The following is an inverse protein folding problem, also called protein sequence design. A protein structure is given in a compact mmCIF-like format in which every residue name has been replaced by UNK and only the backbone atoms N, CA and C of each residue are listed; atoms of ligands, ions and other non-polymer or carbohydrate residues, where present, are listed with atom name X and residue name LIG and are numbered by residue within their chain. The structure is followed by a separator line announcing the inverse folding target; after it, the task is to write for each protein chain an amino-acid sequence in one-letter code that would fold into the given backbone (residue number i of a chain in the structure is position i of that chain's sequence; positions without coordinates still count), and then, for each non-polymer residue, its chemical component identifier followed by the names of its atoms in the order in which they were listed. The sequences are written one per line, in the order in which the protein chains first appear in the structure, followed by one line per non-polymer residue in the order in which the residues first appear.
data_IF_399566240832
#
_entry.id   IF_399566240832
#
_cell.length_a   1.000
_cell.length_b   1.000
_cell.length_c   1.000
_cell.angle_alpha   90.00
_cell.angle_beta   90.00
_cell.angle_gamma   90.00
#
_symmetry.space_group_name_H-M   'P 1'
#
loop_
_entity.id
_entity.type
_entity.pdbx_description
1 polymer ?
#
# COMPACT_ATOMS: atom_id res chain seq x y z
N UNK A 1 -45.56 30.91 15.55
CA UNK A 1 -45.13 30.73 14.25
C UNK A 1 -44.11 31.99 14.35
N UNK A 2 -43.03 31.97 14.19
CA UNK A 2 -41.81 32.55 14.31
C UNK A 2 -41.66 32.70 12.72
N UNK A 3 -41.92 33.97 12.05
CA UNK A 3 -41.66 34.43 10.79
C UNK A 3 -40.06 34.70 10.61
N UNK A 4 -39.20 34.28 9.83
CA UNK A 4 -37.81 34.38 9.65
C UNK A 4 -37.73 35.24 8.88
N UNK A 5 -37.15 36.07 9.38
CA UNK A 5 -36.93 37.60 8.47
C UNK A 5 -35.48 37.84 7.57
N UNK A 6 -35.48 36.97 6.75
CA UNK A 6 -34.43 36.78 5.74
C UNK A 6 -33.46 38.45 5.35
N UNK A 7 -32.65 39.06 6.28
CA UNK A 7 -31.95 40.24 5.85
C UNK A 7 -31.18 39.86 4.34
N UNK A 8 -31.26 40.38 3.20
CA UNK A 8 -30.40 40.22 1.88
C UNK A 8 -29.58 40.14 2.04
N UNK A 9 -28.76 40.39 2.98
CA UNK A 9 -27.17 39.66 3.32
C UNK A 9 -27.41 38.03 3.58
N UNK A 10 -28.17 37.49 4.23
CA UNK A 10 -27.96 36.20 4.62
C UNK A 10 -28.65 35.63 3.44
N UNK A 11 -29.23 36.17 2.93
CA UNK A 11 -29.84 35.45 1.24
C UNK A 11 -28.88 35.03 0.26
N UNK A 12 -27.38 35.87 0.21
CA UNK A 12 -26.02 35.65 -0.65
C UNK A 12 -25.47 34.45 0.05
N UNK A 13 -25.35 34.41 1.54
CA UNK A 13 -24.70 33.25 1.99
C UNK A 13 -25.41 32.21 2.21
N UNK A 14 -26.45 31.91 2.19
CA UNK A 14 -27.45 30.71 1.64
C UNK A 14 -27.14 30.58 0.54
N UNK A 15 -27.36 31.40 -0.49
CA UNK A 15 -27.00 30.84 -2.10
C UNK A 15 -25.78 30.25 -2.36
N UNK A 16 -24.42 30.98 -1.54
CA UNK A 16 -23.00 30.45 -1.72
C UNK A 16 -22.78 29.13 -1.21
N UNK A 17 -23.88 28.55 0.34
CA UNK A 17 -23.59 27.68 0.56
C UNK A 17 -24.43 25.90 0.12
N UNK A 18 -25.65 26.85 -0.50
CA UNK A 18 -26.00 25.87 -1.61
C UNK A 18 -25.17 25.62 -3.15
N UNK A 19 -24.57 26.64 -3.67
CA UNK A 19 -23.63 26.06 -4.58
C UNK A 19 -22.44 25.53 -3.99
N UNK A 20 -22.03 25.44 -3.57
CA UNK A 20 -20.29 24.90 -2.20
C UNK A 20 -21.05 23.11 -2.50
N UNK A 21 -22.57 23.12 -1.54
CA UNK A 21 -22.91 22.18 -1.24
C UNK A 21 -23.24 21.34 -2.46
N UNK A 22 -23.90 21.78 -3.62
CA UNK A 22 -23.59 20.98 -4.83
C UNK A 22 -22.68 21.01 -5.70
N UNK A 23 -21.39 21.48 -5.61
CA UNK A 23 -20.14 21.09 -6.13
C UNK A 23 -19.96 20.03 -5.38
N UNK A 24 -19.41 19.97 -4.02
CA UNK A 24 -19.50 18.95 -3.25
C UNK A 24 -20.05 17.67 -3.49
N UNK A 25 -21.34 17.69 -3.41
CA UNK A 25 -21.86 16.22 -3.98
C UNK A 25 -21.52 15.68 -5.57
N UNK A 26 -21.11 16.67 -6.54
CA UNK A 26 -20.85 16.25 -8.05
C UNK A 26 -19.25 15.88 -7.38
N UNK A 27 -18.16 16.33 -6.99
CA UNK A 27 -17.20 15.96 -6.72
C UNK A 27 -16.74 14.51 -5.95
N UNK A 28 -18.06 14.08 -4.94
CA UNK A 28 -17.87 12.83 -4.09
C UNK A 28 -18.21 11.96 -4.92
N UNK A 29 -19.31 12.33 -6.01
CA UNK A 29 -19.64 11.02 -6.97
C UNK A 29 -18.74 10.75 -8.58
N UNK A 30 -17.87 12.00 -8.64
CA UNK A 30 -17.08 11.75 -9.95
C UNK A 30 -16.16 11.03 -9.29
N UNK A 31 -15.64 11.67 -7.98
CA UNK A 31 -14.82 10.96 -7.34
C UNK A 31 -15.06 9.64 -7.01
N UNK A 32 -16.26 8.88 -6.57
CA UNK A 32 -16.76 7.62 -6.51
C UNK A 32 -16.91 6.80 -7.63
N UNK A 33 -16.93 7.27 -8.66
CA UNK A 33 -16.93 6.65 -9.95
C UNK A 33 -15.61 6.56 -10.26
N UNK A 34 -14.68 7.38 -10.48
CA UNK A 34 -13.43 6.77 -10.59
C UNK A 34 -12.79 5.50 -9.61
N UNK A 35 -13.05 5.58 -8.67
CA UNK A 35 -12.87 4.79 -7.62
C UNK A 35 -13.56 3.52 -7.88
N UNK A 36 -14.40 3.41 -8.30
CA UNK A 36 -15.30 2.38 -8.86
C UNK A 36 -15.06 1.61 -10.08
N UNK A 37 -14.96 2.60 -11.22
CA UNK A 37 -14.20 2.65 -12.25
C UNK A 37 -12.46 1.95 -12.54
N UNK A 38 -12.17 1.54 -11.19
CA UNK A 38 -10.58 0.87 -11.18
C UNK A 38 -9.76 1.93 -11.68
N UNK A 39 -9.38 3.06 -12.02
CA UNK A 39 -8.58 4.30 -12.90
C UNK A 39 -7.79 4.89 -11.36
N UNK A 40 -8.49 4.55 -10.35
CA UNK A 40 -7.68 4.67 -8.95
C UNK A 40 -7.47 3.37 -8.18
N UNK A 41 -7.75 2.38 -8.78
CA UNK A 41 -7.30 0.80 -8.08
C UNK A 41 -5.83 1.05 -8.57
N UNK A 42 -5.23 1.03 -7.63
CA UNK A 42 -3.95 0.06 -8.04
C UNK A 42 -3.94 -1.33 -8.12
N UNK A 43 -4.39 -1.86 -9.38
CA UNK A 43 -4.73 -2.78 -9.81
C UNK A 43 -3.08 -3.66 -9.77
N UNK A 44 -2.52 -4.34 -8.92
CA UNK A 44 -1.64 -4.58 -9.24
C UNK A 44 -1.89 -5.55 -9.88
N UNK A 45 -2.01 -5.76 -11.56
CA UNK A 45 -1.54 -6.49 -12.55
C UNK A 45 -0.42 -6.99 -12.89
N UNK A 46 0.30 -7.38 -12.05
CA UNK A 46 1.52 -8.12 -12.05
C UNK A 46 2.27 -9.01 -13.20
N UNK A 47 0.76 -8.86 -14.48
CA UNK A 47 0.86 -9.69 -15.64
C UNK A 47 1.58 -8.90 -16.61
N UNK A 48 1.63 -7.58 -16.60
CA UNK A 48 1.99 -6.89 -17.68
C UNK A 48 3.30 -6.21 -17.64
N UNK A 49 3.65 -6.22 -16.52
CA UNK A 49 5.07 -5.33 -15.90
C UNK A 49 6.48 -6.68 -15.50
N UNK A 50 6.26 -7.75 -16.47
CA UNK A 50 7.68 -8.11 -16.56
C UNK A 50 8.64 -7.48 -17.30
N UNK A 51 8.82 -5.88 -17.48
CA UNK A 51 10.14 -5.78 -17.80
C UNK A 51 11.60 -5.80 -17.11
N UNK A 52 11.95 -7.22 -17.13
CA UNK A 52 13.27 -6.92 -17.63
C UNK A 52 13.98 -7.62 -15.89
N UNK A 53 13.09 -8.34 -15.24
CA UNK A 53 13.77 -8.62 -13.78
C UNK A 53 15.32 -9.74 -14.15
N UNK A 54 16.41 -9.30 -13.59
CA UNK A 54 17.76 -10.34 -14.51
C UNK A 54 16.85 -12.07 -13.85
N UNK A 55 17.63 -12.73 -14.41
CA UNK A 55 16.93 -14.22 -14.85
C UNK A 55 17.43 -15.20 -13.66
N UNK A 56 18.21 -14.22 -13.03
CA UNK A 56 18.39 -14.78 -11.41
C UNK A 56 19.26 -13.64 -10.96
N UNK A 57 18.03 -13.89 -9.67
CA UNK A 57 18.41 -13.56 -8.53
C UNK A 57 19.32 -13.43 -7.68
N UNK A 58 20.34 -13.40 -7.30
CA UNK A 58 20.80 -14.12 -5.99
C UNK A 58 20.04 -13.74 -5.08
N UNK A 59 19.94 -14.60 -3.68
CA UNK A 59 19.15 -14.36 -2.58
C UNK A 59 20.33 -13.02 -1.88
N UNK A 60 21.49 -13.14 -1.66
CA UNK A 60 22.67 -12.21 -1.28
C UNK A 60 21.94 -10.75 -2.07
N UNK A 61 20.93 -10.38 -2.79
CA UNK A 61 20.46 -9.54 -3.91
C UNK A 61 19.66 -8.52 -2.91
N UNK A 62 19.12 -9.82 -1.75
CA UNK A 62 17.81 -8.74 -1.05
C UNK A 62 19.11 -7.82 -0.05
N UNK A 63 18.05 -6.97 0.09
CA UNK A 63 18.43 -5.27 0.86
C UNK A 63 17.57 -4.49 1.16
N UNK A 64 17.75 -3.84 1.93
CA UNK A 64 17.41 -3.19 3.05
C UNK A 64 15.83 -1.78 2.06
N UNK A 65 16.42 -1.52 1.03
CA UNK A 65 15.01 -0.98 0.65
C UNK A 65 14.06 -1.73 -0.19
N UNK A 66 14.07 -3.16 -0.06
CA UNK A 66 12.86 -3.83 -0.56
C UNK A 66 12.13 -4.02 0.26
N UNK A 67 10.20 -3.88 -0.55
CA UNK A 67 9.71 -4.76 0.49
C UNK A 67 9.73 -5.68 0.70
N UNK A 68 8.58 -6.56 1.50
CA UNK A 68 8.33 -8.35 1.82
C UNK A 68 7.86 -8.19 0.27
N UNK A 69 6.97 -7.89 -0.46
CA UNK A 69 6.15 -7.72 -1.30
C UNK A 69 6.80 -8.10 -2.50
N UNK A 70 8.08 -7.40 -3.03
CA UNK A 70 8.39 -7.20 -3.48
C UNK A 70 9.85 -8.84 -3.67
N UNK A 71 9.91 -9.02 -2.22
CA UNK A 71 10.77 -10.72 -2.50
C UNK A 71 9.68 -12.06 -2.63
N UNK A 72 8.66 -11.75 -2.27
CA UNK A 72 7.57 -12.32 -2.31
C UNK A 72 7.61 -12.52 -4.02
N UNK A 73 7.08 -11.52 -4.81
CA UNK A 73 6.92 -11.89 -6.29
C UNK A 73 7.98 -12.60 -6.72
N UNK A 74 9.58 -11.91 -6.44
CA UNK A 74 11.16 -11.89 -7.24
C UNK A 74 11.10 -13.67 -6.64
N UNK A 75 11.25 -14.15 -5.68
CA UNK A 75 11.59 -15.58 -4.79
C UNK A 75 10.08 -16.72 -5.35
N UNK A 76 9.14 -16.05 -5.64
CA UNK A 76 7.56 -16.67 -5.79
C UNK A 76 7.27 -17.34 -4.83
N UNK A 77 7.75 -16.83 -3.29
CA UNK A 77 7.06 -17.66 -2.03
C UNK A 77 6.12 -16.94 -1.64
N UNK A 78 5.28 -17.65 -1.02
CA UNK A 78 3.54 -17.45 -0.49
C UNK A 78 3.90 -16.40 0.35
N UNK A 79 3.01 -15.26 0.11
CA UNK A 79 2.48 -14.17 1.14
C UNK A 79 2.45 -13.96 2.56
N UNK A 80 2.29 -15.23 2.86
CA UNK A 80 2.18 -15.56 4.40
C UNK A 80 4.13 -16.38 5.29
N UNK A 81 4.13 -17.22 4.18
CA UNK A 81 5.26 -18.02 4.61
C UNK A 81 6.23 -16.99 5.07
N UNK A 82 6.83 -15.58 4.81
CA UNK A 82 7.95 -15.15 5.61
C UNK A 82 7.17 -14.31 6.62
N UNK A 83 6.12 -13.91 6.56
CA UNK A 83 5.29 -13.24 7.68
C UNK A 83 5.44 -14.27 9.14
N UNK A 84 5.32 -15.36 8.64
CA UNK A 84 4.71 -16.52 10.00
C UNK A 84 6.22 -17.30 10.15
N UNK A 85 7.31 -17.59 9.86
CA UNK A 85 8.24 -17.62 9.60
C UNK A 85 9.35 -16.76 10.37
N UNK A 86 9.58 -15.47 9.86
CA UNK A 86 10.01 -14.45 10.89
C UNK A 86 9.41 -13.95 11.84
N UNK A 87 7.90 -14.22 12.34
CA UNK A 87 7.40 -13.73 13.18
C UNK A 87 7.31 -11.67 13.37
N UNK A 88 6.62 -11.69 11.62
CA UNK A 88 6.26 -10.33 11.52
C UNK A 88 4.92 -9.90 11.67
N UNK A 89 4.86 -9.37 12.35
CA UNK A 89 3.83 -8.08 13.32
C UNK A 89 3.53 -6.89 13.00
N UNK A 90 3.85 -6.83 11.57
CA UNK A 90 3.79 -5.25 11.57
C UNK A 90 2.42 -5.02 10.65
N UNK A 91 1.80 -4.11 10.70
CA UNK A 91 0.25 -4.37 9.77
C UNK A 91 0.35 -3.90 8.38
N UNK A 92 1.80 -3.07 8.47
CA UNK A 92 2.26 -2.91 6.91
C UNK A 92 2.52 -3.79 5.94
N UNK A 93 2.78 -5.11 6.49
CA UNK A 93 2.98 -6.20 6.17
C UNK A 93 1.97 -6.29 4.60
N UNK A 94 2.79 -6.77 3.50
CA UNK A 94 3.95 -6.75 2.94
C UNK A 94 4.79 -6.00 2.66
N UNK A 95 4.19 -4.14 2.42
CA UNK A 95 3.69 -3.39 1.95
C UNK A 95 4.98 -2.45 3.01
N UNK A 96 6.05 -2.91 3.51
CA UNK A 96 6.85 -2.10 4.17
C UNK A 96 8.19 -2.94 3.61
N UNK A 97 9.20 -1.51 3.97
CA UNK A 97 10.26 -2.05 3.50
C UNK A 97 11.20 -2.21 4.50
N UNK A 98 11.90 -3.64 3.92
CA UNK A 98 13.03 -4.00 5.21
C UNK A 98 13.63 -3.46 5.93
N UNK A 99 14.31 -2.61 5.52
CA UNK A 99 15.59 -1.72 6.23
C UNK A 99 14.34 -0.75 7.47
N UNK A 100 12.79 -0.28 6.65
CA UNK A 100 12.02 0.62 7.80
C UNK A 100 11.78 -0.51 9.02
N UNK A 101 11.29 -1.69 8.64
CA UNK A 101 11.11 -3.08 9.50
C UNK A 101 11.92 -3.30 11.00
N UNK A 102 13.17 -3.23 10.38
CA UNK A 102 14.46 -3.53 11.33
C UNK A 102 14.74 -2.33 11.72
N UNK A 103 14.72 -1.44 11.48
CA UNK A 103 14.82 0.14 12.59
C UNK A 103 13.96 0.16 13.34
N UNK A 104 12.36 -0.20 12.48
CA UNK A 104 10.86 0.51 13.59
C UNK A 104 11.73 -0.80 14.87
N UNK A 105 12.01 -1.90 14.70
CA UNK A 105 11.78 -3.01 15.91
C UNK A 105 12.89 -2.84 16.39
N UNK A 106 14.36 -1.90 16.27
CA UNK A 106 15.55 -2.27 17.24
C UNK A 106 15.63 -3.56 16.46
N UNK A 107 15.53 -4.34 15.52
CA UNK A 107 16.42 -5.32 15.15
C UNK A 107 18.20 -5.33 14.62
N UNK A 108 19.00 -6.24 15.32
CA UNK A 108 20.62 -6.48 14.26
C UNK A 108 19.86 -6.37 12.71
N UNK A 109 20.50 -5.33 12.08
CA UNK A 109 20.27 -5.77 10.56
C UNK A 109 20.80 -6.87 9.85
N UNK A 110 22.20 -7.38 10.59
CA UNK A 110 22.80 -8.41 9.92
C UNK A 110 22.35 -9.65 10.45
N UNK A 111 21.79 -9.77 11.58
CA UNK A 111 21.24 -11.03 11.87
C UNK A 111 19.81 -11.48 11.45
N UNK A 112 19.21 -10.42 11.25
CA UNK A 112 17.63 -10.04 9.87
C UNK A 112 18.09 -10.73 8.94
N UNK A 113 18.85 -10.13 8.28
CA UNK A 113 18.81 -10.48 6.87
C UNK A 113 19.82 -11.71 6.79
N UNK A 114 20.78 -12.10 7.63
CA UNK A 114 21.09 -13.25 7.63
C UNK A 114 20.02 -14.48 7.63
N UNK A 115 18.95 -14.11 8.77
CA UNK A 115 17.83 -15.27 8.84
C UNK A 115 16.57 -15.19 7.31
N UNK A 116 16.40 -13.85 6.92
CA UNK A 116 15.69 -13.58 5.23
C UNK A 116 16.35 -14.30 5.02
N UNK A 117 17.45 -14.34 4.49
CA UNK A 117 18.12 -15.11 3.33
C UNK A 117 18.00 -16.66 3.26
N UNK A 118 18.18 -16.96 4.80
CA UNK A 118 17.74 -18.41 5.16
C UNK A 118 16.69 -19.33 4.93
N UNK A 119 15.30 -18.00 5.08
CA UNK A 119 14.18 -18.53 5.12
C UNK A 119 13.63 -18.64 3.86
N UNK A 120 14.48 -17.72 2.77
CA UNK A 120 14.08 -17.46 1.58
C UNK A 120 14.57 -19.18 0.88
N UNK A 121 16.61 -19.30 1.17
CA UNK A 121 16.57 -20.19 1.01
C UNK A 121 16.03 -21.55 1.68
N UNK A 122 15.40 -22.18 2.33
CA UNK A 122 14.87 -22.99 2.73
C UNK A 122 13.65 -23.05 1.69
N UNK A 123 12.75 -22.32 1.77
CA UNK A 123 11.58 -22.06 0.43
C UNK A 123 11.96 -22.70 -0.51
N UNK A 124 12.79 -22.20 -1.27
CA UNK A 124 13.56 -22.29 -2.40
C UNK A 124 13.74 -24.24 -2.40
N UNK A 125 14.46 -24.54 -1.24
CA UNK A 125 15.42 -25.94 -1.53
C UNK A 125 13.47 -27.19 -1.12
N UNK A 126 12.74 -26.54 -0.71
CA UNK A 126 11.70 -27.54 -0.46
C UNK A 126 10.80 -27.54 -1.24
N UNK A 127 11.23 -26.77 -2.72
CA UNK A 127 9.90 -26.27 -3.31
C UNK A 127 10.28 -27.76 -4.22
#
# INVERSE_FOLDING_TARGET
MRKISFKSKNIKIIVLILLCFASFVVFVSTFNQLYREGDLKVDYDFKTKQKHFPRTIDIKTVSAWMTFDYINVIFKIDPNYLKETLSINDPRYPNIRIGHYVKRNQLNEATFFSGLEQAISNYNNNK
#
